data_IF_509126535993
#
_entry.id   IF_509126535993
#
_cell.length_a   1.000
_cell.length_b   1.000
_cell.length_c   1.000
_cell.angle_alpha   90.00
_cell.angle_beta   90.00
_cell.angle_gamma   90.00
#
_symmetry.space_group_name_H-M   'P 1'
#
loop_
_entity.id
_entity.type
_entity.pdbx_description
1 polymer ?
#
# COMPACT_ATOMS: atom_id res chain seq x y z
N UNK A 1 17.83 37.15 -38.21
CA UNK A 1 16.61 37.37 -37.41
C UNK A 1 17.22 37.37 -35.96
N UNK A 2 16.04 38.76 -35.37
CA UNK A 2 17.72 38.97 -33.87
C UNK A 2 17.03 37.88 -32.86
N UNK A 3 18.24 37.53 -32.13
CA UNK A 3 17.58 36.77 -30.94
C UNK A 3 16.75 37.48 -29.80
N UNK A 4 16.47 38.54 -30.25
CA UNK A 4 15.61 39.15 -29.08
C UNK A 4 14.23 38.93 -29.56
N UNK A 5 14.04 38.49 -30.56
CA UNK A 5 12.55 38.23 -31.21
C UNK A 5 12.12 37.05 -30.73
N UNK A 6 12.89 36.12 -30.49
CA UNK A 6 12.61 34.42 -30.61
C UNK A 6 12.59 34.39 -29.05
N UNK A 7 13.28 35.11 -28.14
CA UNK A 7 12.66 34.89 -26.72
C UNK A 7 11.69 35.87 -26.17
N UNK A 8 11.41 36.65 -26.46
CA UNK A 8 9.97 36.91 -26.01
C UNK A 8 9.02 36.32 -26.30
N UNK A 9 8.53 35.92 -27.78
CA UNK A 9 7.69 34.90 -28.07
C UNK A 9 7.56 33.57 -27.80
N UNK A 10 8.44 32.85 -27.29
CA UNK A 10 8.82 31.77 -26.40
C UNK A 10 8.37 31.95 -24.83
N UNK A 11 8.79 32.78 -24.77
CA UNK A 11 8.08 33.21 -22.94
C UNK A 11 6.34 33.32 -23.00
N UNK A 12 5.76 33.78 -24.25
CA UNK A 12 4.42 34.55 -23.93
C UNK A 12 3.91 32.87 -24.52
N UNK A 13 4.15 31.90 -25.14
CA UNK A 13 3.89 30.84 -25.52
C UNK A 13 3.69 29.44 -24.37
N UNK A 14 5.32 30.05 -23.73
CA UNK A 14 5.24 29.22 -22.46
C UNK A 14 4.39 29.50 -21.49
N UNK A 15 4.31 30.82 -21.64
CA UNK A 15 3.30 31.18 -20.44
C UNK A 15 1.60 31.14 -20.75
N UNK A 16 1.31 31.00 -22.20
CA UNK A 16 0.20 30.44 -22.62
C UNK A 16 -0.15 28.80 -22.47
N UNK A 17 1.16 27.82 -22.44
CA UNK A 17 0.97 26.85 -22.32
C UNK A 17 0.42 26.19 -20.62
N UNK A 18 0.52 27.61 -19.88
CA UNK A 18 0.18 26.97 -18.22
C UNK A 18 -1.69 26.82 -18.50
N UNK A 19 -2.16 27.98 -19.70
CA UNK A 19 -3.71 27.82 -19.75
C UNK A 19 -4.04 26.51 -19.72
N UNK A 20 -4.34 26.04 -18.51
CA UNK A 20 -5.83 24.85 -19.42
C UNK A 20 -6.91 25.45 -19.84
N UNK A 21 -7.29 24.43 -21.19
CA UNK A 21 -8.67 25.31 -22.11
C UNK A 21 -9.76 25.14 -20.78
N UNK A 22 -9.95 25.89 -19.93
CA UNK A 22 -11.34 26.14 -19.66
C UNK A 22 -12.74 26.72 -20.07
N UNK A 23 -12.97 25.48 -20.48
CA UNK A 23 -14.68 25.09 -21.15
C UNK A 23 -15.94 26.19 -20.29
N UNK A 24 -16.11 27.32 -21.24
CA UNK A 24 -17.39 27.67 -20.27
C UNK A 24 -18.47 27.29 -19.47
N UNK A 25 -18.34 27.25 -18.47
CA UNK A 25 -19.41 27.15 -17.56
C UNK A 25 -19.48 27.11 -16.30
N UNK A 26 -20.65 27.71 -15.75
CA UNK A 26 -20.67 28.71 -14.04
C UNK A 26 -19.35 29.31 -13.85
N UNK A 27 -20.31 30.13 -12.73
CA UNK A 27 -20.03 31.38 -11.92
C UNK A 27 -18.69 31.27 -11.04
N UNK A 28 -17.54 31.13 -11.70
CA UNK A 28 -16.16 30.92 -10.88
C UNK A 28 -16.51 31.70 -9.59
N UNK A 29 -16.51 30.50 -8.85
CA UNK A 29 -15.89 30.88 -7.53
C UNK A 29 -14.73 31.56 -6.79
N UNK A 30 -14.59 32.64 -6.12
CA UNK A 30 -13.33 32.93 -6.02
C UNK A 30 -13.05 33.64 -4.81
N UNK A 31 -12.26 32.93 -3.94
CA UNK A 31 -12.13 33.02 -2.17
C UNK A 31 -10.89 33.93 -2.32
N UNK A 32 -10.34 34.93 -1.71
CA UNK A 32 -9.40 35.85 -1.38
C UNK A 32 -8.92 35.14 -0.14
N UNK A 33 -7.75 34.98 -0.36
CA UNK A 33 -7.01 34.57 1.26
C UNK A 33 -5.86 35.45 1.46
N UNK A 34 -5.35 36.06 2.22
CA UNK A 34 -4.37 36.81 2.50
C UNK A 34 -4.19 37.92 0.93
N UNK A 35 -3.23 37.88 0.35
CA UNK A 35 -2.53 38.70 -0.69
C UNK A 35 -3.09 37.61 -2.04
N UNK A 36 -3.84 36.73 -2.07
CA UNK A 36 -3.55 35.42 -2.98
C UNK A 36 -5.58 35.60 -3.58
N UNK A 37 -5.66 35.35 -4.32
CA UNK A 37 -7.15 35.06 -5.12
C UNK A 37 -7.02 33.72 -4.97
N UNK A 38 -7.88 32.61 -4.85
CA UNK A 38 -8.08 31.54 -5.30
C UNK A 38 -9.61 31.67 -5.95
N UNK A 39 -9.37 31.20 -7.83
CA UNK A 39 -10.15 31.50 -8.73
C UNK A 39 -10.37 29.71 -8.97
N UNK A 40 -12.01 29.15 -8.58
CA UNK A 40 -12.05 28.03 -8.88
C UNK A 40 -12.63 28.04 -10.41
N UNK A 41 -12.10 27.05 -11.49
CA UNK A 41 -12.54 27.27 -12.74
C UNK A 41 -12.96 26.08 -12.88
N UNK A 42 -13.03 25.21 -12.51
CA UNK A 42 -13.71 24.07 -12.94
C UNK A 42 -13.91 22.82 -11.02
N UNK A 43 -14.84 21.88 -10.93
CA UNK A 43 -15.05 21.18 -9.62
C UNK A 43 -13.29 20.87 -9.27
N UNK A 44 -12.59 20.63 -10.00
CA UNK A 44 -11.34 20.09 -9.70
C UNK A 44 -10.18 20.99 -9.46
N UNK A 45 -10.42 21.96 -10.38
CA UNK A 45 -9.49 22.67 -10.81
C UNK A 45 -9.47 24.35 -9.93
N UNK A 46 -8.40 24.93 -9.37
CA UNK A 46 -8.37 26.64 -9.19
C UNK A 46 -7.06 26.49 -10.04
N UNK A 47 -7.54 27.91 -9.85
CA UNK A 47 -6.00 29.35 -10.41
C UNK A 47 -5.69 30.03 -8.98
N UNK A 48 -4.15 29.91 -8.66
CA UNK A 48 -4.10 30.64 -7.50
C UNK A 48 -2.56 32.21 -7.84
N UNK A 49 -3.17 33.41 -7.64
CA UNK A 49 -2.70 34.00 -8.19
C UNK A 49 -2.66 35.38 -7.14
N UNK A 50 -1.70 35.99 -6.97
CA UNK A 50 -1.92 37.93 -6.15
C UNK A 50 -3.14 38.45 -6.64
N UNK A 51 -3.77 38.64 -5.63
CA UNK A 51 -4.61 39.61 -6.09
C UNK A 51 -4.51 40.72 -6.34
N UNK A 52 -5.55 41.15 -7.73
CA UNK A 52 -4.89 42.19 -8.41
C UNK A 52 -4.10 41.99 -9.65
N UNK A 53 -3.22 41.16 -9.46
CA UNK A 53 -2.59 40.51 -10.45
C UNK A 53 -3.35 39.52 -11.59
N UNK A 54 -2.69 40.03 -12.92
CA UNK A 54 -3.71 39.12 -13.87
C UNK A 54 -3.73 37.54 -13.48
N UNK A 55 -5.16 36.92 -13.88
CA UNK A 55 -4.99 35.27 -14.01
C UNK A 55 -4.48 34.79 -15.12
N UNK A 56 -3.52 34.83 -15.97
CA UNK A 56 -3.35 34.84 -17.23
C UNK A 56 -1.44 35.42 -17.10
N UNK A 57 -0.68 35.17 -15.87
CA UNK A 57 0.63 35.51 -15.79
C UNK A 57 1.15 34.25 -15.61
N UNK A 58 2.82 34.29 -15.81
CA UNK A 58 3.26 32.78 -15.61
C UNK A 58 3.35 32.54 -14.38
N UNK A 59 3.27 33.64 -12.99
CA UNK A 59 3.18 33.41 -11.62
C UNK A 59 1.92 32.55 -11.07
N UNK A 60 1.32 32.18 -11.83
CA UNK A 60 -0.36 31.91 -11.79
C UNK A 60 -0.40 30.11 -11.34
N UNK A 61 -0.72 29.84 -9.95
CA UNK A 61 -0.84 28.16 -9.63
C UNK A 61 -1.97 27.75 -10.67
N UNK A 62 -1.45 26.21 -11.03
CA UNK A 62 -2.79 25.80 -11.85
C UNK A 62 -2.49 24.60 -10.92
N UNK A 63 -3.73 24.46 -10.18
CA UNK A 63 -4.00 23.36 -9.28
C UNK A 63 -5.19 22.54 -9.91
N UNK A 64 -4.71 21.02 -9.60
CA UNK A 64 -5.80 19.92 -10.01
C UNK A 64 -5.90 20.02 -8.11
N UNK A 65 -7.52 20.45 -8.02
CA UNK A 65 -7.72 20.66 -6.01
C UNK A 65 -8.40 19.18 -5.59
N UNK A 66 -8.55 18.30 -6.88
CA UNK A 66 -8.86 16.85 -6.44
C UNK A 66 -7.69 15.75 -5.72
N UNK A 67 -6.61 16.35 -6.90
CA UNK A 67 -5.60 15.56 -6.31
C UNK A 67 -4.46 16.40 -5.53
N UNK A 68 -4.81 17.85 -5.38
CA UNK A 68 -3.83 18.69 -4.84
C UNK A 68 -2.35 18.91 -5.69
N UNK A 69 -2.50 19.50 -6.74
CA UNK A 69 -1.34 19.41 -7.44
C UNK A 69 -0.88 20.59 -8.43
N UNK A 70 -0.26 21.09 -8.63
CA UNK A 70 0.22 22.35 -9.34
C UNK A 70 1.12 21.39 -10.88
N UNK A 71 -0.15 22.02 -11.85
CA UNK A 71 0.64 22.03 -13.42
C UNK A 71 2.23 22.95 -13.26
N UNK A 72 2.89 22.34 -13.58
CA UNK A 72 4.59 23.35 -14.34
C UNK A 72 4.72 22.79 -15.51
N UNK A 73 6.18 23.45 -15.43
CA UNK A 73 7.11 23.55 -16.92
C UNK A 73 8.20 24.16 -16.42
N UNK A 74 9.44 23.39 -16.88
CA UNK A 74 11.03 24.03 -16.81
C UNK A 74 10.94 24.48 -18.03
N UNK A 75 11.24 25.71 -17.73
CA UNK A 75 11.57 27.06 -19.24
C UNK A 75 12.68 26.84 -19.71
N UNK A 76 14.12 26.18 -19.21
CA UNK A 76 14.99 25.92 -19.61
C UNK A 76 14.88 24.92 -20.31
N UNK A 77 14.79 23.66 -19.95
CA UNK A 77 13.85 22.24 -20.43
C UNK A 77 12.92 22.62 -22.03
N UNK A 78 11.97 22.85 -21.72
CA UNK A 78 11.27 23.48 -23.00
C UNK A 78 11.48 24.34 -24.05
N UNK A 79 12.83 25.23 -23.67
CA UNK A 79 13.51 26.18 -24.82
C UNK A 79 14.51 25.42 -25.47
N UNK A 80 14.73 24.59 -24.84
CA UNK A 80 15.86 23.42 -25.15
C UNK A 80 15.14 22.92 -26.09
N UNK A 81 14.41 22.07 -25.81
CA UNK A 81 13.54 21.21 -26.47
C UNK A 81 12.66 22.20 -28.44
N UNK A 82 12.26 23.01 -27.64
CA UNK A 82 12.03 23.85 -28.82
C UNK A 82 12.78 24.23 -29.91
N UNK A 83 14.40 24.70 -29.22
CA UNK A 83 15.19 24.88 -30.03
C UNK A 83 16.02 24.15 -30.88
N UNK A 84 15.80 22.86 -30.51
CA UNK A 84 15.93 20.96 -31.16
C UNK A 84 15.40 21.45 -32.25
N UNK A 85 13.79 21.15 -31.92
CA UNK A 85 12.96 20.58 -32.91
C UNK A 85 13.25 21.89 -34.21
N UNK A 86 13.64 22.99 -33.42
CA UNK A 86 13.40 24.32 -35.02
C UNK A 86 14.85 23.65 -36.07
N UNK A 87 15.78 22.68 -35.33
CA UNK A 87 16.57 22.34 -36.65
C UNK A 87 16.77 21.03 -37.10
N UNK A 88 15.79 20.64 -36.61
CA UNK A 88 14.92 19.07 -37.10
C UNK A 88 14.42 19.79 -38.89
N UNK A 89 14.39 18.32 -39.66
CA UNK A 89 14.17 18.80 -40.83
C UNK A 89 12.48 18.64 -40.96
N UNK A 90 12.43 17.87 -39.71
CA UNK A 90 10.59 17.91 -39.86
C UNK A 90 9.91 19.60 -39.54
N UNK A 91 10.74 20.21 -38.57
CA UNK A 91 10.20 21.81 -38.72
C UNK A 91 10.43 22.06 -40.37
N UNK A 92 11.14 22.36 -40.83
CA UNK A 92 11.73 22.64 -42.30
C UNK A 92 10.94 22.32 -42.81
N UNK A 93 10.11 20.91 -43.07
CA UNK A 93 9.46 20.13 -44.06
C UNK A 93 8.37 21.05 -43.48
N UNK A 94 7.75 20.98 -41.88
CA UNK A 94 6.42 21.45 -42.12
C UNK A 94 6.04 22.72 -42.65
N UNK A 95 6.97 23.83 -42.22
CA UNK A 95 7.17 25.26 -43.44
C UNK A 95 7.07 25.12 -44.17
N UNK A 96 7.40 23.95 -45.50
CA UNK A 96 6.92 24.00 -47.00
C UNK A 96 6.19 23.41 -47.10
N UNK A 97 5.63 22.12 -46.57
CA UNK A 97 3.93 22.02 -46.33
C UNK A 97 2.65 23.30 -46.00
N UNK A 98 3.34 24.28 -45.62
CA UNK A 98 2.04 25.18 -44.90
C UNK A 98 3.20 26.54 -45.33
N UNK A 99 3.41 27.01 -46.52
CA UNK A 99 4.06 27.89 -46.46
C UNK A 99 3.27 29.37 -46.55
N UNK A 100 1.65 29.42 -46.24
CA UNK A 100 0.88 30.23 -45.67
C UNK A 100 0.56 30.93 -44.18
N UNK A 101 1.26 29.72 -43.95
CA UNK A 101 1.07 29.97 -42.23
C UNK A 101 2.58 30.91 -41.72
N UNK A 102 2.13 32.09 -40.87
CA UNK A 102 3.15 32.75 -40.37
C UNK A 102 4.16 32.09 -39.81
N UNK A 103 5.22 32.40 -39.56
CA UNK A 103 6.66 31.45 -38.72
C UNK A 103 5.97 31.60 -37.38
N UNK A 104 5.18 32.76 -37.04
CA UNK A 104 5.30 32.99 -35.47
C UNK A 104 4.29 32.23 -35.01
N UNK A 105 2.79 31.90 -35.62
CA UNK A 105 1.97 30.72 -35.34
C UNK A 105 2.82 29.70 -35.58
N UNK A 106 3.61 29.19 -36.16
CA UNK A 106 4.07 27.72 -36.69
C UNK A 106 5.12 27.76 -34.97
N UNK A 107 5.83 28.83 -34.72
CA UNK A 107 6.16 28.70 -33.23
C UNK A 107 5.36 28.35 -32.43
N UNK A 108 4.58 29.03 -32.32
CA UNK A 108 3.60 29.20 -31.29
C UNK A 108 3.05 27.69 -31.36
N UNK A 109 2.52 27.05 -32.17
CA UNK A 109 1.98 25.90 -32.21
C UNK A 109 3.06 24.91 -31.26
N UNK A 110 4.54 25.35 -32.43
CA UNK A 110 5.60 24.04 -31.68
C UNK A 110 5.80 24.40 -29.97
N UNK A 111 5.81 25.63 -29.31
CA UNK A 111 5.90 26.12 -28.30
C UNK A 111 4.79 25.22 -27.24
N UNK A 112 3.42 24.95 -27.69
CA UNK A 112 2.35 24.34 -27.12
C UNK A 112 2.58 22.85 -27.15
N UNK A 113 2.60 22.49 -28.04
CA UNK A 113 3.16 20.71 -28.07
C UNK A 113 4.01 20.45 -27.25
N UNK A 114 5.45 20.94 -27.21
CA UNK A 114 6.69 20.91 -26.83
C UNK A 114 6.20 20.90 -25.30
N UNK A 115 5.45 21.95 -25.06
CA UNK A 115 5.59 22.32 -23.31
C UNK A 115 4.76 21.43 -22.75
N UNK A 116 3.28 21.01 -23.39
CA UNK A 116 2.46 19.62 -23.20
C UNK A 116 3.21 18.45 -22.69
N UNK A 117 4.08 18.20 -24.13
CA UNK A 117 5.06 16.77 -23.52
C UNK A 117 6.12 16.98 -22.23
N UNK A 118 6.39 18.34 -21.97
CA UNK A 118 7.29 18.43 -20.77
C UNK A 118 6.15 18.90 -19.40
N UNK A 119 4.98 18.95 -19.69
CA UNK A 119 4.28 19.72 -18.49
C UNK A 119 4.25 18.58 -17.47
N UNK A 120 4.25 18.58 -16.48
CA UNK A 120 4.61 18.05 -14.74
C UNK A 120 4.09 18.49 -13.91
N UNK A 121 3.75 17.65 -12.92
CA UNK A 121 3.13 17.91 -11.88
C UNK A 121 4.00 17.94 -10.40
N UNK A 122 3.61 19.19 -9.41
CA UNK A 122 3.99 18.97 -8.40
C UNK A 122 3.06 18.89 -7.28
N UNK A 123 3.41 17.85 -6.19
CA UNK A 123 2.45 17.32 -4.97
C UNK A 123 2.65 18.21 -4.19
N UNK A 124 1.28 18.88 -3.72
CA UNK A 124 0.89 19.99 -2.76
C UNK A 124 -0.24 19.88 -2.25
N UNK A 125 -0.48 18.79 -1.00
CA UNK A 125 -1.60 18.38 -0.79
C UNK A 125 -2.31 19.01 -0.22
N UNK A 126 -2.12 20.48 0.30
CA UNK A 126 -2.62 21.48 1.44
C UNK A 126 -3.45 22.22 0.45
N UNK A 127 -3.23 22.04 -0.99
CA UNK A 127 -4.32 22.79 -2.49
C UNK A 127 -5.11 21.62 -2.39
N UNK A 128 -5.37 20.70 -1.81
CA UNK A 128 -6.08 19.93 -1.96
C UNK A 128 -7.98 20.85 -1.33
N UNK A 129 -8.70 20.13 -2.07
CA UNK A 129 -10.07 20.84 -2.09
C UNK A 129 -10.65 20.63 -0.41
N UNK A 130 -10.29 19.91 0.04
CA UNK A 130 -10.81 19.76 1.95
C UNK A 130 -9.63 20.44 2.37
N UNK A 131 -8.64 21.08 2.08
CA UNK A 131 -7.55 22.08 2.83
C UNK A 131 -7.93 23.34 2.37
N UNK A 132 -8.63 23.46 1.08
CA UNK A 132 -8.66 25.01 0.57
C UNK A 132 -9.15 26.03 1.38
N UNK A 133 -10.12 25.29 2.42
CA UNK A 133 -11.30 25.75 3.33
C UNK A 133 -10.38 26.75 4.48
N UNK A 134 -9.46 25.97 4.77
CA UNK A 134 -8.87 26.62 5.58
C UNK A 134 -7.45 27.19 5.53
N UNK A 135 -6.86 26.69 4.15
CA UNK A 135 -6.09 27.63 4.01
C UNK A 135 -5.72 29.01 3.98
N UNK A 136 -4.08 29.34 4.86
CA UNK A 136 -3.72 30.78 4.89
C UNK A 136 -3.07 31.31 3.80
N UNK A 137 -3.09 32.96 3.62
CA UNK A 137 -2.45 33.24 3.13
C UNK A 137 -0.81 33.25 3.12
N UNK A 138 -0.20 32.62 4.18
CA UNK A 138 1.17 32.36 4.29
C UNK A 138 1.79 31.19 4.11
N UNK A 139 0.98 29.87 4.28
CA UNK A 139 0.68 28.88 3.38
C UNK A 139 1.23 28.90 1.90
N UNK A 140 -0.03 30.02 1.42
CA UNK A 140 0.05 29.89 0.11
C UNK A 140 1.48 30.70 -0.48
N UNK A 141 1.97 31.68 0.27
CA UNK A 141 3.35 32.56 0.14
C UNK A 141 4.24 31.23 0.04
N UNK A 142 3.87 30.40 1.03
CA UNK A 142 5.53 29.61 1.53
C UNK A 142 5.15 28.55 -0.12
N UNK A 143 4.12 28.28 0.01
CA UNK A 143 3.61 26.80 -1.65
C UNK A 143 4.07 28.10 -2.58
N UNK A 144 3.85 29.23 -3.11
CA UNK A 144 4.59 29.69 -4.63
C UNK A 144 5.72 30.19 -4.21
N UNK A 145 6.72 30.14 -3.02
CA UNK A 145 8.17 30.48 -3.03
C UNK A 145 8.85 28.94 -3.38
N UNK A 146 8.18 28.11 -2.73
CA UNK A 146 8.70 26.72 -3.45
C UNK A 146 8.58 26.31 -5.05
N UNK A 147 7.75 26.54 -5.18
CA UNK A 147 7.10 25.93 -6.87
C UNK A 147 8.49 27.31 -7.48
N UNK A 148 8.63 28.46 -7.29
CA UNK A 148 9.38 29.33 -8.08
C UNK A 148 10.89 28.89 -8.06
N UNK A 149 11.15 27.92 -7.00
CA UNK A 149 12.73 27.14 -6.93
C UNK A 149 12.27 25.87 -7.92
N UNK A 150 11.27 25.04 -7.59
CA UNK A 150 11.02 24.06 -8.45
C UNK A 150 11.00 24.15 -9.97
N UNK A 151 10.20 25.52 -10.24
CA UNK A 151 10.27 25.07 -12.02
C UNK A 151 11.34 25.70 -12.58
N UNK A 152 12.12 26.31 -11.92
CA UNK A 152 13.98 26.06 -12.54
C UNK A 152 14.74 24.99 -12.60
N UNK A 153 14.29 24.06 -11.33
CA UNK A 153 15.52 23.40 -11.17
C UNK A 153 14.76 21.75 -11.77
N UNK A 154 13.48 21.34 -11.19
CA UNK A 154 12.86 19.85 -11.64
C UNK A 154 12.52 20.25 -12.97
N UNK A 155 12.47 19.31 -13.90
CA UNK A 155 12.43 18.82 -15.04
C UNK A 155 11.32 17.81 -15.07
N UNK A 156 10.41 17.68 -16.30
CA UNK A 156 9.64 16.22 -16.58
C UNK A 156 10.25 15.32 -16.37
N UNK A 157 11.41 14.63 -16.51
CA UNK A 157 11.86 13.38 -15.79
C UNK A 157 12.39 13.60 -14.47
N UNK A 158 12.62 14.18 -13.82
CA UNK A 158 13.20 14.23 -12.13
C UNK A 158 11.49 14.97 -11.20
N UNK A 159 10.48 15.35 -12.00
CA UNK A 159 9.49 15.63 -11.53
C UNK A 159 8.81 14.08 -10.31
N UNK A 160 8.76 13.16 -11.15
CA UNK A 160 8.44 11.83 -10.20
C UNK A 160 9.03 11.69 -9.13
N UNK A 161 10.39 11.14 -9.04
CA UNK A 161 11.01 11.65 -8.01
C UNK A 161 11.47 12.14 -6.99
N UNK A 162 11.30 13.77 -7.26
CA UNK A 162 11.28 14.81 -6.77
C UNK A 162 9.71 14.53 -5.31
N UNK A 163 8.95 14.23 -6.07
CA UNK A 163 7.34 14.02 -5.40
C UNK A 163 7.82 12.93 -4.72
N UNK A 164 8.61 11.66 -4.93
CA UNK A 164 8.03 10.39 -4.13
C UNK A 164 9.32 10.87 -3.21
N UNK A 165 10.15 11.71 -3.34
CA UNK A 165 11.50 11.76 -2.41
C UNK A 165 10.61 13.17 -1.13
N UNK A 166 10.06 13.83 -1.57
CA UNK A 166 9.05 14.21 -0.43
C UNK A 166 7.76 13.76 -0.02
N UNK A 167 7.39 12.87 -0.38
CA UNK A 167 6.36 12.14 0.00
C UNK A 167 7.22 10.98 1.10
N UNK A 168 8.27 10.63 0.92
CA UNK A 168 8.97 10.12 1.68
C UNK A 168 9.55 10.40 3.18
N UNK A 169 9.38 12.05 2.96
CA UNK A 169 9.61 12.76 3.98
C UNK A 169 11.02 13.56 3.65
N UNK A 170 11.64 13.38 2.57
CA UNK A 170 12.67 14.89 2.11
C UNK A 170 12.03 16.04 2.66
N UNK A 171 13.18 17.27 2.73
CA UNK A 171 12.47 18.32 2.53
C UNK A 171 12.15 18.66 1.18
N UNK A 172 11.88 19.86 0.56
CA UNK A 172 11.40 20.49 -0.82
C UNK A 172 13.16 21.30 -1.15
N UNK A 173 13.87 21.44 -0.06
CA UNK A 173 15.08 22.33 -0.40
C UNK A 173 16.40 21.12 -0.84
N UNK A 174 16.12 19.58 0.28
CA UNK A 174 16.63 19.00 -0.43
C UNK A 174 16.45 18.19 -1.27
N UNK A 175 15.50 17.70 -1.78
CA UNK A 175 15.01 17.07 -2.86
C UNK A 175 15.70 18.47 -4.16
N UNK A 176 15.68 19.62 -4.08
CA UNK A 176 15.94 20.60 -4.75
C UNK A 176 17.29 20.76 -4.99
N UNK A 177 17.94 20.31 -4.12
CA UNK A 177 19.79 20.48 -4.10
C UNK A 177 20.31 19.60 -4.60
N UNK A 178 19.68 17.81 -4.23
CA UNK A 178 19.90 16.69 -5.18
C UNK A 178 19.83 16.86 -6.74
N UNK A 179 18.18 17.42 -6.78
CA UNK A 179 18.56 17.46 -8.12
C UNK A 179 19.42 18.37 -9.55
N UNK A 180 19.38 19.21 -8.26
CA UNK A 180 20.86 20.42 -9.05
C UNK A 180 22.19 19.82 -9.07
N UNK A 181 22.21 18.55 -8.11
CA UNK A 181 23.86 18.53 -8.31
C UNK A 181 24.43 18.18 -9.79
N UNK A 182 25.42 18.73 -9.89
CA UNK A 182 26.37 18.65 -11.45
C UNK A 182 26.85 17.25 -11.61
N UNK A 183 26.81 16.12 -10.55
CA UNK A 183 27.31 15.27 -10.81
C UNK A 183 25.84 13.71 -10.48
N UNK A 184 25.08 14.27 -11.74
CA UNK A 184 23.72 13.52 -12.15
C UNK A 184 22.62 13.13 -11.15
N UNK A 185 22.55 14.67 -10.57
CA UNK A 185 21.56 15.27 -9.73
C UNK A 185 20.33 14.15 -9.04
N UNK A 186 19.75 14.02 -10.34
CA UNK A 186 18.14 13.28 -10.77
C UNK A 186 18.75 11.98 -10.22
N UNK A 187 19.81 11.18 -10.98
CA UNK A 187 20.34 10.35 -9.95
C UNK A 187 19.94 9.33 -8.49
N UNK A 188 20.53 10.78 -8.15
CA UNK A 188 20.53 10.90 -6.48
C UNK A 188 19.18 10.86 -5.80
N UNK A 189 18.35 11.57 -6.40
CA UNK A 189 17.06 11.81 -6.39
C UNK A 189 16.30 10.94 -6.41
N UNK A 190 16.28 10.02 -8.11
CA UNK A 190 16.19 8.94 -7.94
C UNK A 190 16.20 7.73 -6.93
N UNK A 191 17.29 7.05 -6.49
CA UNK A 191 18.11 6.79 -5.25
C UNK A 191 17.30 6.92 -3.86
N UNK A 192 17.16 7.93 -3.85
CA UNK A 192 16.40 8.72 -2.33
C UNK A 192 15.26 7.79 -2.28
N UNK A 193 14.67 8.12 -3.63
CA UNK A 193 12.88 7.97 -3.95
C UNK A 193 12.43 6.56 -3.50
N UNK A 194 13.82 5.87 -4.45
CA UNK A 194 13.78 4.27 -4.30
C UNK A 194 14.23 3.34 -3.05
N UNK A 195 15.12 4.17 -1.79
CA UNK A 195 15.38 3.82 -0.81
C UNK A 195 14.11 4.18 0.37
N UNK A 196 13.58 5.28 -0.01
CA UNK A 196 12.23 5.60 1.08
C UNK A 196 11.05 4.53 0.96
N UNK A 197 10.54 4.05 -0.76
CA UNK A 197 10.12 3.28 -1.05
C UNK A 197 10.12 1.47 -0.44
N UNK A 198 11.30 1.26 -0.67
CA UNK A 198 11.99 0.12 -0.11
C UNK A 198 11.70 0.35 1.64
N UNK A 199 11.69 1.09 2.03
CA UNK A 199 11.87 0.86 4.00
C UNK A 199 10.52 1.20 4.15
N UNK A 200 9.52 1.71 3.60
CA UNK A 200 8.05 1.99 3.50
C UNK A 200 7.24 0.12 3.10
N UNK A 201 7.88 -0.53 2.27
CA UNK A 201 7.41 -1.83 2.05
C UNK A 201 7.86 -2.44 3.23
N UNK A 202 9.30 -2.51 3.39
CA UNK A 202 9.53 -3.37 4.53
C UNK A 202 8.91 -3.22 6.17
N UNK A 203 8.80 -1.81 5.68
CA UNK A 203 8.05 -1.13 7.58
C UNK A 203 6.64 -2.21 7.27
N UNK A 204 5.66 -2.20 5.96
CA UNK A 204 4.99 -3.04 6.32
C UNK A 204 4.97 -4.03 6.31
N UNK A 205 5.92 -5.37 5.53
CA UNK A 205 6.56 -6.61 5.93
C UNK A 205 6.67 -6.83 7.41
N UNK A 206 7.16 -5.99 8.81
CA UNK A 206 7.36 -6.00 9.53
C UNK A 206 6.06 -6.12 10.33
N UNK A 207 5.53 -4.66 9.86
CA UNK A 207 4.09 -4.91 10.56
C UNK A 207 2.85 -6.35 10.45
N UNK A 208 3.35 -7.02 9.35
CA UNK A 208 2.59 -7.96 8.84
C UNK A 208 3.00 -9.61 9.63
N UNK A 209 4.62 -9.36 9.52
CA UNK A 209 5.36 -10.51 10.17
C UNK A 209 4.64 -10.55 11.78
N UNK A 210 4.97 -9.24 12.52
CA UNK A 210 4.20 -9.40 13.91
C UNK A 210 3.01 -9.56 14.22
N UNK A 211 2.14 -9.16 13.39
CA UNK A 211 0.49 -10.05 13.27
C UNK A 211 0.77 -11.55 13.62
N UNK A 212 1.74 -12.33 12.32
CA UNK A 212 1.56 -13.71 12.15
C UNK A 212 2.32 -14.37 13.66
N UNK A 213 3.22 -13.50 13.56
CA UNK A 213 3.95 -13.89 14.87
C UNK A 213 2.90 -13.98 16.29
N UNK A 214 1.80 -12.95 16.60
CA UNK A 214 1.20 -12.96 17.48
C UNK A 214 0.12 -14.05 17.27
N UNK A 215 -0.41 -14.38 16.43
CA UNK A 215 -1.10 -15.52 15.72
C UNK A 215 -0.93 -16.97 16.06
N UNK A 216 0.42 -17.00 15.96
CA UNK A 216 1.22 -18.50 16.23
C UNK A 216 1.83 -18.41 17.60
N UNK A 217 1.69 -17.93 18.58
CA UNK A 217 1.92 -17.78 19.51
C UNK A 217 0.55 -17.96 20.57
N UNK A 218 -0.99 -17.58 19.99
CA UNK A 218 -1.90 -17.90 20.10
C UNK A 218 -2.36 -19.66 19.75
N UNK A 219 -1.56 -20.08 18.55
CA UNK A 219 -1.77 -21.46 18.47
C UNK A 219 -0.61 -22.10 19.25
N UNK A 220 0.48 -21.78 19.18
CA UNK A 220 1.38 -22.21 20.08
C UNK A 220 0.53 -22.72 21.29
N UNK A 221 0.11 -21.19 22.19
CA UNK A 221 -0.57 -21.98 23.67
C UNK A 221 -1.97 -22.60 23.82
N UNK A 222 -2.59 -23.15 22.50
CA UNK A 222 -3.81 -23.97 21.80
C UNK A 222 -2.88 -25.49 21.97
N UNK A 223 -1.76 -25.85 21.38
CA UNK A 223 -1.45 -26.91 20.56
C UNK A 223 -0.86 -27.57 22.37
N UNK A 224 0.20 -26.17 22.90
CA UNK A 224 0.38 -27.08 24.48
C UNK A 224 -0.52 -27.47 25.22
N UNK A 225 -1.99 -26.52 25.33
CA UNK A 225 -3.01 -27.02 25.95
C UNK A 225 -3.66 -28.41 25.37
N UNK A 226 -3.58 -29.06 23.93
CA UNK A 226 -4.28 -30.17 23.34
C UNK A 226 -3.11 -30.98 23.96
N UNK A 227 -1.87 -30.86 23.84
CA UNK A 227 -0.49 -31.95 24.05
C UNK A 227 -1.16 -32.34 25.30
N UNK A 228 -1.45 -31.41 26.28
CA UNK A 228 -1.52 -31.60 27.93
C UNK A 228 -2.58 -32.42 28.16
N UNK A 229 -4.28 -32.32 27.07
CA UNK A 229 -5.45 -32.81 27.47
C UNK A 229 -5.27 -34.58 26.93
N UNK A 230 -4.35 -34.63 25.58
CA UNK A 230 -4.17 -36.13 25.44
C UNK A 230 -3.17 -36.79 25.90
N UNK A 231 -2.18 -35.99 26.86
CA UNK A 231 -2.02 -36.91 27.15
C UNK A 231 -2.28 -37.37 28.66
N UNK A 232 -3.17 -36.60 28.99
CA UNK A 232 -4.50 -37.02 30.27
C UNK A 232 -5.52 -37.79 29.93
N UNK A 233 -5.70 -38.06 28.45
CA UNK A 233 -6.83 -38.85 27.96
C UNK A 233 -6.23 -40.29 27.94
N UNK A 234 -4.71 -39.99 27.23
CA UNK A 234 -3.87 -41.48 27.17
C UNK A 234 -3.45 -41.62 28.43
N UNK A 235 -3.31 -41.05 29.66
CA UNK A 235 -3.25 -41.76 30.72
C UNK A 235 -4.57 -42.92 31.53
N UNK A 236 -5.70 -41.74 31.52
CA UNK A 236 -6.10 -42.50 31.76
C UNK A 236 -7.33 -43.50 31.10
N UNK A 237 -7.00 -43.77 29.60
CA UNK A 237 -6.91 -44.80 28.80
C UNK A 237 -6.21 -45.82 29.00
N UNK A 238 -4.51 -45.56 29.18
CA UNK A 238 -3.96 -46.91 30.13
C UNK A 238 -4.08 -47.54 31.45
N UNK A 239 -4.55 -46.74 31.97
CA UNK A 239 -5.52 -47.26 33.18
C UNK A 239 -6.57 -47.99 33.08
N UNK A 240 -7.78 -47.51 32.11
CA UNK A 240 -8.67 -48.21 31.96
C UNK A 240 -8.62 -49.73 31.24
N UNK A 241 -7.56 -49.37 30.35
CA UNK A 241 -6.83 -50.80 29.87
C UNK A 241 -6.40 -51.79 31.02
N UNK A 242 -5.39 -51.23 31.64
CA UNK A 242 -4.98 -52.26 33.00
C UNK A 242 -6.52 -52.45 33.42
N UNK A 243 -7.12 -51.98 33.86
CA UNK A 243 -8.34 -52.43 34.74
C UNK A 243 -9.01 -53.45 33.98
N UNK A 244 -9.17 -52.90 32.89
CA UNK A 244 -9.75 -54.32 31.74
C UNK A 244 -9.41 -55.88 31.96
N UNK A 245 -7.81 -55.24 31.97
CA UNK A 245 -7.01 -56.69 31.98
C UNK A 245 -7.28 -57.22 32.99
N UNK A 246 -7.29 -57.16 34.26
CA UNK A 246 -7.66 -56.94 35.72
C UNK A 246 -9.32 -58.15 35.58
N UNK A 247 -9.62 -58.18 34.57
CA UNK A 247 -11.13 -58.99 34.72
C UNK A 247 -11.03 -60.29 34.56
N UNK A 248 -11.07 -60.80 35.34
CA UNK A 248 -11.55 -62.43 35.08
C UNK A 248 -12.10 -63.01 34.41
N UNK A 249 -12.03 -64.33 33.66
CA UNK A 249 -12.38 -64.46 33.21
C UNK A 249 -13.50 -66.05 33.38
N UNK A 250 -14.62 -66.08 33.41
CA UNK A 250 -15.63 -67.33 33.61
C UNK A 250 -14.74 -68.82 34.01
N UNK A 251 -14.61 -69.20 35.22
CA UNK A 251 -14.05 -70.87 35.19
C UNK A 251 -14.93 -71.78 35.17
N UNK A 252 -16.09 -71.54 35.29
CA UNK A 252 -17.29 -72.50 35.02
C UNK A 252 -18.35 -72.62 34.47
N UNK A 253 -18.30 -74.01 33.42
CA UNK A 253 -19.14 -74.07 32.53
C UNK A 253 -20.62 -73.48 32.40
N UNK A 254 -21.41 -73.07 31.53
CA UNK A 254 -22.67 -72.49 31.93
C UNK A 254 -23.28 -71.74 33.05
N UNK A 255 -22.52 -71.03 33.18
CA UNK A 255 -22.39 -69.94 34.66
C UNK A 255 -21.91 -68.48 34.02
N UNK A 256 -23.00 -67.60 34.07
CA UNK A 256 -22.85 -66.23 34.12
C UNK A 256 -21.94 -65.87 35.26
N UNK A 257 -20.56 -65.16 35.11
CA UNK A 257 -19.84 -64.39 35.82
C UNK A 257 -19.97 -63.04 35.72
N UNK A 258 -19.96 -62.40 37.12
CA UNK A 258 -19.08 -60.78 37.13
C UNK A 258 -18.21 -60.21 37.90
N UNK A 259 -17.50 -59.85 36.81
CA UNK A 259 -16.10 -59.37 37.49
C UNK A 259 -16.24 -57.73 37.40
N UNK A 260 -15.02 -57.25 38.57
CA UNK A 260 -14.47 -55.71 39.02
C UNK A 260 -13.18 -55.94 39.04
N UNK A 261 -12.47 -55.02 38.88
CA UNK A 261 -11.14 -54.64 38.73
C UNK A 261 -10.59 -53.26 38.96
N UNK A 262 -9.70 -52.84 39.36
CA UNK A 262 -9.09 -51.70 39.23
C UNK A 262 -8.13 -51.46 38.96
N UNK A 263 -7.41 -50.67 38.06
CA UNK A 263 -6.69 -50.44 37.18
C UNK A 263 -5.90 -48.83 37.65
N UNK A 264 -4.15 -48.85 37.59
CA UNK A 264 -3.97 -47.62 37.49
C UNK A 264 -2.56 -47.15 36.75
N UNK A 265 -2.57 -46.11 36.30
CA UNK A 265 -1.30 -45.41 35.40
C UNK A 265 -1.04 -44.82 35.44
N UNK A 266 0.46 -44.05 35.64
CA UNK A 266 0.90 -43.01 36.26
C UNK A 266 -0.10 -42.59 37.62
N UNK A 267 -0.31 -41.14 37.55
CA UNK A 267 -1.40 -40.40 38.56
C UNK A 267 -2.95 -40.87 38.12
N UNK A 268 -3.50 -41.58 37.61
CA UNK A 268 -4.77 -41.73 36.57
C UNK A 268 -5.02 -43.24 37.55
N UNK A 269 -5.91 -43.76 37.79
CA UNK A 269 -6.82 -44.44 38.25
C UNK A 269 -8.05 -45.14 37.55
N UNK A 270 -8.49 -46.48 37.27
CA UNK A 270 -9.77 -46.74 36.96
C UNK A 270 -10.60 -47.95 37.00
N UNK A 271 -11.75 -47.90 37.26
CA UNK A 271 -12.41 -49.16 37.65
C UNK A 271 -13.33 -49.57 36.49
N UNK A 272 -13.11 -50.66 36.23
CA UNK A 272 -13.45 -51.77 35.40
C UNK A 272 -15.02 -52.84 36.24
N UNK A 273 -15.92 -53.29 35.23
CA UNK A 273 -16.82 -54.05 35.53
C UNK A 273 -17.02 -54.64 34.45
N UNK A 274 -16.82 -56.18 34.30
CA UNK A 274 -17.67 -57.13 33.28
C UNK A 274 -18.32 -58.17 33.57
N UNK A 275 -18.91 -59.11 32.43
CA UNK A 275 -19.35 -60.11 32.56
C UNK A 275 -18.79 -60.96 31.72
N UNK A 276 -19.09 -62.43 32.00
CA UNK A 276 -18.22 -63.11 31.12
C UNK A 276 -18.85 -64.69 30.96
N UNK A 277 -19.66 -65.70 29.93
CA UNK A 277 -20.26 -66.66 30.21
C UNK A 277 -19.22 -67.65 29.33
N UNK A 278 -19.38 -69.00 30.30
CA UNK A 278 -18.26 -69.96 29.30
C UNK A 278 -19.63 -70.84 29.05
N UNK A 279 -19.48 -71.20 27.18
CA UNK A 279 -20.70 -72.13 26.75
C UNK A 279 -20.39 -73.46 26.99
N UNK A 280 -19.01 -73.87 26.78
CA UNK A 280 -18.48 -75.25 27.35
C UNK A 280 -16.92 -74.93 27.43
N UNK A 281 -16.68 -76.12 27.61
CA UNK A 281 -15.13 -75.99 28.22
C UNK A 281 -14.35 -75.56 27.20
N UNK A 282 -14.58 -75.59 26.10
CA UNK A 282 -13.67 -75.11 25.10
C UNK A 282 -14.31 -73.40 24.40
N UNK A 283 -14.56 -73.22 24.73
CA UNK A 283 -15.57 -71.41 24.24
C UNK A 283 -15.88 -70.77 25.22
N UNK A 284 -15.22 -69.70 25.71
CA UNK A 284 -15.80 -68.47 26.45
C UNK A 284 -15.87 -67.42 25.85
N UNK A 285 -16.73 -66.31 25.89
CA UNK A 285 -16.80 -64.56 25.85
C UNK A 285 -17.12 -64.24 27.05
N UNK A 286 -16.55 -63.17 27.02
CA UNK A 286 -16.51 -61.61 27.89
C UNK A 286 -17.05 -60.77 27.48
N UNK A 287 -17.30 -59.31 28.27
CA UNK A 287 -17.69 -58.35 27.92
C UNK A 287 -17.67 -57.41 29.05
N UNK A 288 -16.63 -55.99 28.55
CA UNK A 288 -16.22 -55.55 30.28
C UNK A 288 -16.25 -53.66 29.53
N UNK A 289 -16.31 -53.21 30.41
CA UNK A 289 -16.42 -51.49 30.74
C UNK A 289 -15.34 -50.62 31.82
N UNK A 290 -15.00 -49.87 31.22
CA UNK A 290 -14.01 -49.13 31.98
C UNK A 290 -13.92 -47.76 32.76
N UNK A 291 -14.43 -47.04 33.37
CA UNK A 291 -14.67 -45.47 33.28
C UNK A 291 -13.15 -45.38 34.34
N UNK A 292 -13.16 -43.81 34.10
CA UNK A 292 -11.77 -43.14 34.96
C UNK A 292 -12.53 -41.99 34.54
N UNK A 293 -12.34 -40.82 35.87
CA UNK A 293 -12.57 -39.62 35.52
C UNK A 293 -13.33 -39.27 34.58
N UNK A 294 -14.69 -39.39 34.34
CA UNK A 294 -15.23 -38.85 32.93
C UNK A 294 -15.19 -39.84 32.11
N UNK A 295 -14.54 -40.13 31.11
CA UNK A 295 -13.92 -41.08 30.48
C UNK A 295 -14.45 -42.35 30.33
N UNK A 296 -15.15 -43.07 29.57
CA UNK A 296 -15.47 -44.60 29.78
C UNK A 296 -14.84 -45.55 28.27
N UNK A 297 -14.31 -46.65 28.45
CA UNK A 297 -13.89 -47.66 27.24
C UNK A 297 -14.49 -49.01 27.93
N UNK A 298 -14.35 -49.55 26.67
CA UNK A 298 -15.00 -51.00 26.89
C UNK A 298 -14.18 -52.10 25.88
N UNK A 299 -14.18 -53.37 26.52
CA UNK A 299 -13.94 -54.40 25.87
C UNK A 299 -14.90 -55.72 25.37
N UNK A 300 -14.43 -56.74 24.11
CA UNK A 300 -15.15 -57.73 24.21
C UNK A 300 -14.38 -58.41 23.54
N UNK A 301 -14.35 -60.20 24.48
CA UNK A 301 -13.40 -60.76 23.57
C UNK A 301 -14.24 -62.05 23.43
N UNK A 302 -13.67 -62.89 22.96
CA UNK A 302 -13.71 -64.33 22.73
C UNK A 302 -12.15 -65.67 22.63
N UNK A 303 -12.58 -66.85 23.25
CA UNK A 303 -11.46 -67.85 23.46
C UNK A 303 -12.13 -68.91 23.06
N UNK A 304 -11.52 -69.61 22.45
CA UNK A 304 -11.72 -71.25 21.89
C UNK A 304 -10.27 -71.75 22.18
N UNK A 305 -10.25 -72.78 23.02
CA UNK A 305 -9.26 -74.13 23.35
C UNK A 305 -9.51 -75.08 22.41
N UNK A 306 -8.21 -75.89 21.84
CA UNK A 306 -8.44 -76.94 21.51
C UNK A 306 -7.33 -78.15 21.67
#
# INVERSE_FOLDING_TARGET
>A
MSKKFSKTILSSAVAGLLMMSSGAMAANETKVVGNYTIEFTNPDSAKIYKTGQSNNDENVLQVNTETGTISLINKKEVNAAISEFQKSAAYSEFKQQYPSVPEEQINAIVAQQIGELHRYSINTPLLKSDNLTNITGDEIDAINNNIVKVKDVITSKTAADYNQAVSNGMSSEAALAAASSANGGGAMLHEFSRIGTNITNNTKAIQSNSRQLQEHNARLNDHQRQIRENHEEMKRAAAQSAALAGLFQPYSVGKFNATAALGGYSDKQAVAVGVGYRFNEQTAAKAGIAASDGDVSYNVGVNFEF
#
